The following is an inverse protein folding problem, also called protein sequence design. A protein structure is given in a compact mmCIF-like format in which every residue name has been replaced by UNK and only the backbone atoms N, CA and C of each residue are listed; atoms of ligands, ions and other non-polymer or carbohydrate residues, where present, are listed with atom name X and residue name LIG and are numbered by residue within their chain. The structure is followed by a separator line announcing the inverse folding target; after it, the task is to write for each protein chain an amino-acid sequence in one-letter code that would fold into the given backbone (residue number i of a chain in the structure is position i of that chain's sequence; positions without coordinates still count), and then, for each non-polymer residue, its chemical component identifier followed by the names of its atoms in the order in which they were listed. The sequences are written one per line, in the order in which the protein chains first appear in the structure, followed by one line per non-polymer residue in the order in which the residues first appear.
data_IF_700246923247
#
_entry.id   IF_700246923247
#
_cell.length_a   1.000
_cell.length_b   1.000
_cell.length_c   1.000
_cell.angle_alpha   90.00
_cell.angle_beta   90.00
_cell.angle_gamma   90.00
#
_symmetry.space_group_name_H-M   'P 1'
#
loop_
_entity.id
_entity.type
_entity.pdbx_description
1 polymer ?
#
# COMPACT_ATOMS: atom_id res chain seq x y z
N UNK A 1 -0.38 39.45 -24.64
CA UNK A 1 0.93 38.36 -24.40
C UNK A 1 0.93 37.15 -23.15
N UNK A 2 1.48 36.36 -23.56
CA UNK A 2 2.09 35.29 -23.09
C UNK A 2 0.92 34.10 -22.20
N UNK A 3 0.09 33.21 -22.81
CA UNK A 3 0.65 32.05 -23.04
C UNK A 3 0.86 31.02 -21.27
N UNK A 4 0.60 30.27 -21.25
CA UNK A 4 0.74 29.03 -20.49
C UNK A 4 0.66 28.61 -18.88
N UNK A 5 0.01 27.40 -18.76
CA UNK A 5 0.71 26.30 -18.60
C UNK A 5 -1.05 24.99 -18.38
N UNK A 6 -1.05 24.61 -19.80
CA UNK A 6 -1.34 23.04 -19.48
C UNK A 6 -0.48 22.19 -18.39
N UNK A 7 -1.34 22.10 -17.01
CA UNK A 7 -0.90 20.75 -16.07
C UNK A 7 -0.57 19.79 -17.14
N UNK A 8 0.12 19.30 -17.92
CA UNK A 8 0.61 17.70 -18.16
C UNK A 8 0.66 17.29 -17.07
N UNK A 9 -0.02 16.29 -16.38
CA UNK A 9 -0.03 15.09 -15.67
C UNK A 9 1.16 14.16 -16.10
N UNK A 10 2.60 14.54 -15.51
CA UNK A 10 3.17 13.33 -16.37
C UNK A 10 3.00 11.84 -16.09
N UNK A 11 2.97 11.15 -17.26
CA UNK A 11 2.85 10.01 -17.39
C UNK A 11 3.75 9.47 -16.16
N UNK A 12 3.27 9.28 -15.65
CA UNK A 12 4.01 8.20 -14.28
C UNK A 12 3.81 6.53 -14.70
N UNK A 13 4.31 5.69 -15.37
CA UNK A 13 4.73 5.05 -15.51
C UNK A 13 6.06 4.59 -16.63
N UNK A 14 7.07 4.19 -16.16
CA UNK A 14 6.93 2.72 -16.55
C UNK A 14 8.18 2.09 -15.88
N UNK A 15 8.80 2.72 -14.77
CA UNK A 15 9.71 1.66 -13.80
C UNK A 15 9.26 1.71 -12.28
N UNK A 16 8.13 1.61 -11.97
CA UNK A 16 7.40 1.82 -10.26
C UNK A 16 8.09 0.03 -10.26
N UNK A 17 8.43 -0.29 -8.85
CA UNK A 17 8.62 -1.73 -8.25
C UNK A 17 8.59 -2.17 -7.12
N UNK A 18 7.95 -3.46 -7.06
CA UNK A 18 7.79 -3.86 -5.59
C UNK A 18 8.90 -3.68 -4.53
N UNK A 19 8.59 -3.35 -3.54
CA UNK A 19 10.12 -3.11 -2.56
C UNK A 19 9.99 -4.34 -1.54
N UNK A 20 11.47 -5.19 -2.07
CA UNK A 20 11.29 -6.38 -1.42
C UNK A 20 11.73 -6.81 -0.07
N UNK A 21 12.88 -6.08 0.11
CA UNK A 21 12.67 -6.32 1.96
C UNK A 21 13.04 -5.07 2.21
N UNK A 22 12.31 -4.60 3.89
CA UNK A 22 13.43 -3.96 4.93
C UNK A 22 13.49 -4.31 6.71
N UNK A 23 14.23 -4.33 6.94
CA UNK A 23 14.58 -4.77 8.17
C UNK A 23 13.80 -6.37 8.45
N UNK A 24 13.40 -6.92 9.24
CA UNK A 24 12.40 -7.71 9.12
C UNK A 24 11.81 -8.06 8.14
N UNK A 25 10.80 -7.11 7.41
CA UNK A 25 9.68 -7.68 6.81
C UNK A 25 10.32 -7.79 5.05
N UNK A 26 9.42 -8.70 4.43
CA UNK A 26 10.06 -9.35 3.30
C UNK A 26 8.71 -9.20 2.82
N UNK A 27 8.34 -9.37 1.60
CA UNK A 27 7.35 -8.77 0.50
C UNK A 27 6.39 -10.06 0.45
N UNK A 28 5.36 -10.31 1.26
CA UNK A 28 4.24 -11.37 0.90
C UNK A 28 3.87 -11.19 -0.31
N UNK A 29 3.29 -10.25 -1.07
CA UNK A 29 2.74 -10.39 -2.06
C UNK A 29 1.70 -9.31 -2.39
N UNK A 30 0.87 -8.85 -3.40
CA UNK A 30 -0.81 -8.63 -3.61
C UNK A 30 -1.63 -9.07 -3.06
N UNK A 31 -2.46 -8.25 -1.80
CA UNK A 31 -3.67 -9.97 -1.49
C UNK A 31 -4.92 -8.36 -1.56
N UNK A 32 -5.99 -9.46 -1.57
CA UNK A 32 -7.12 -8.17 -1.89
C UNK A 32 -7.78 -8.16 -0.18
N UNK A 33 -8.49 -6.73 -0.55
CA UNK A 33 -8.99 -5.85 0.75
C UNK A 33 -10.26 -7.17 1.08
N UNK A 34 -10.76 -6.94 2.15
CA UNK A 34 -11.91 -7.94 2.84
C UNK A 34 -12.98 -7.49 3.03
N UNK A 35 -12.52 -6.12 3.18
CA UNK A 35 -13.79 -4.78 3.77
C UNK A 35 -15.25 -5.05 2.76
N UNK A 36 -15.36 -5.66 1.64
CA UNK A 36 -16.66 -6.12 0.98
C UNK A 36 -17.47 -7.58 1.45
N UNK A 37 -16.27 -8.52 2.71
CA UNK A 37 -16.71 -9.97 2.74
C UNK A 37 -18.22 -9.70 3.91
N UNK A 38 -19.09 -10.19 3.93
CA UNK A 38 -20.02 -10.02 4.91
C UNK A 38 -19.54 -10.89 6.25
N UNK A 39 -18.99 -12.02 5.69
CA UNK A 39 -18.76 -13.57 6.95
C UNK A 39 -17.45 -12.61 7.71
N UNK A 40 -16.65 -11.90 7.32
CA UNK A 40 -16.15 -10.98 8.33
C UNK A 40 -16.45 -10.00 9.23
N UNK A 41 -17.86 -9.64 8.70
CA UNK A 41 -18.56 -8.08 9.26
C UNK A 41 -17.91 -6.64 8.78
N UNK A 42 -17.25 -6.88 7.42
CA UNK A 42 -16.90 -5.63 6.85
C UNK A 42 -15.09 -5.17 7.23
N UNK A 43 -15.06 -6.28 7.68
CA UNK A 43 -13.30 -6.20 8.37
C UNK A 43 -12.93 -5.78 7.72
N UNK A 44 -11.08 -5.33 7.64
CA UNK A 44 -10.01 -4.63 6.58
C UNK A 44 -9.08 -6.24 6.45
N UNK A 45 -8.34 -6.75 6.09
CA UNK A 45 -7.67 -7.74 5.73
C UNK A 45 -6.74 -7.36 6.89
N UNK A 46 -6.30 -6.25 6.83
CA UNK A 46 -5.45 -5.91 8.22
C UNK A 46 -5.87 -5.68 9.35
N UNK A 47 -6.80 -5.96 9.82
CA UNK A 47 -7.87 -5.46 10.96
C UNK A 47 -7.05 -6.16 12.25
N UNK A 48 -6.04 -6.90 13.03
CA UNK A 48 -5.89 -7.47 14.28
C UNK A 48 -4.82 -7.03 14.38
N UNK A 49 -5.90 -5.90 16.08
CA UNK A 49 -5.29 -5.50 16.87
C UNK A 49 -3.87 -4.28 16.48
N UNK A 50 -3.70 -3.79 14.84
CA UNK A 50 -2.51 -3.23 15.11
C UNK A 50 -3.30 -1.55 14.67
N UNK A 51 -2.58 -1.05 13.97
CA UNK A 51 -2.89 0.92 13.48
C UNK A 51 -2.62 1.28 12.48
N UNK A 52 -3.16 2.46 11.98
CA UNK A 52 -2.97 2.38 10.86
C UNK A 52 -3.00 4.16 10.39
N UNK A 53 -2.02 4.58 9.11
CA UNK A 53 -2.03 5.93 8.55
C UNK A 53 -2.52 6.02 7.23
N UNK A 54 -3.01 7.37 7.20
CA UNK A 54 -3.83 7.28 6.25
C UNK A 54 -3.61 8.66 5.42
N UNK A 55 -3.67 8.85 4.08
CA UNK A 55 -4.09 10.04 3.15
C UNK A 55 -2.50 10.52 3.44
N UNK A 56 -1.19 10.07 3.65
CA UNK A 56 -0.10 11.02 3.55
C UNK A 56 0.47 10.75 2.25
N UNK A 57 0.60 12.35 1.63
CA UNK A 57 1.14 12.51 0.80
C UNK A 57 2.58 12.41 0.55
N UNK A 58 3.52 12.32 1.38
CA UNK A 58 4.42 11.52 1.42
C UNK A 58 5.34 9.84 1.79
N UNK A 59 4.01 8.79 1.18
CA UNK A 59 3.79 7.40 1.91
C UNK A 59 5.17 6.66 1.16
N UNK A 60 5.49 6.61 2.05
CA UNK A 60 6.83 5.32 0.86
C UNK A 60 7.07 4.00 2.11
N UNK A 61 7.47 2.84 1.14
CA UNK A 61 7.34 1.62 1.91
C UNK A 61 8.09 1.69 2.94
N UNK A 62 9.17 2.38 3.16
CA UNK A 62 10.09 2.27 4.18
C UNK A 62 9.56 2.73 5.40
N UNK A 63 8.78 4.52 5.00
CA UNK A 63 7.71 4.91 6.51
C UNK A 63 6.89 3.87 6.90
N UNK A 64 6.20 3.47 6.07
CA UNK A 64 5.09 2.57 6.09
C UNK A 64 5.53 1.43 6.80
N UNK A 65 7.00 0.83 6.83
CA UNK A 65 7.35 -0.65 7.33
C UNK A 65 8.17 -0.10 8.74
N UNK A 66 8.48 0.93 8.83
CA UNK A 66 8.75 1.80 9.74
C UNK A 66 7.91 2.34 10.82
N UNK A 67 6.85 2.67 10.37
CA UNK A 67 5.61 2.66 11.48
C UNK A 67 5.44 1.73 11.86
N UNK A 68 5.11 0.41 11.07
CA UNK A 68 4.49 -1.25 11.57
C UNK A 68 5.22 -1.72 12.74
N UNK A 69 6.27 -1.49 13.15
CA UNK A 69 7.70 -1.68 13.54
C UNK A 69 6.83 -2.26 15.10
N UNK A 70 7.39 -3.89 14.93
CA UNK A 70 7.12 -4.51 16.12
C UNK A 70 5.15 -5.83 15.94
N UNK A 71 4.50 -5.23 14.56
CA UNK A 71 3.64 -5.95 13.83
C UNK A 71 4.67 -6.86 12.59
N UNK A 72 3.48 -8.07 12.85
CA UNK A 72 3.66 -9.36 11.58
C UNK A 72 3.51 -8.76 10.60
N UNK A 73 2.39 -7.76 9.56
CA UNK A 73 2.16 -7.37 8.69
C UNK A 73 1.79 -5.75 8.21
N UNK A 74 2.54 -5.63 7.28
CA UNK A 74 2.78 -3.74 6.88
C UNK A 74 2.01 -4.21 5.58
N UNK A 75 0.72 -3.62 5.49
CA UNK A 75 0.16 -3.44 3.81
C UNK A 75 0.12 -2.01 3.43
N UNK A 76 0.31 -1.32 2.02
CA UNK A 76 0.21 -0.32 1.48
C UNK A 76 -1.43 -0.12 0.72
N UNK A 77 -1.74 0.50 0.84
CA UNK A 77 -2.80 0.63 -0.11
C UNK A 77 -2.82 2.56 -0.84
N UNK A 78 -3.71 2.48 -1.94
CA UNK A 78 -4.22 3.61 -2.15
C UNK A 78 -3.06 4.60 -2.66
N UNK A 79 -1.44 4.23 -2.56
CA UNK A 79 -0.40 5.16 -3.05
C UNK A 79 -0.20 5.83 -1.61
N UNK A 80 -1.13 5.83 -0.37
CA UNK A 80 -0.99 6.97 0.70
C UNK A 80 -1.61 6.06 1.66
N UNK A 81 -1.85 5.18 2.07
CA UNK A 81 -2.16 4.39 3.39
C UNK A 81 -0.98 3.22 3.71
N UNK A 82 -1.11 3.14 5.04
CA UNK A 82 -0.52 2.69 5.71
C UNK A 82 -1.27 1.31 6.89
N UNK A 83 -1.18 -0.13 6.93
CA UNK A 83 -2.14 -0.83 7.60
C UNK A 83 -1.46 -1.48 8.18
N UNK A 84 -1.16 -1.63 9.49
CA UNK A 84 -0.12 -2.39 10.34
C UNK A 84 -1.58 -3.80 11.08
N UNK A 85 -0.75 -4.93 10.83
CA UNK A 85 -1.47 -6.14 11.80
C UNK A 85 -0.81 -6.90 12.36
N UNK A 86 -0.91 -7.97 13.33
CA UNK A 86 -0.97 -8.95 13.99
C UNK A 86 -1.06 -10.09 13.03
N UNK A 87 -2.29 -10.44 12.36
CA UNK A 87 -2.44 -11.01 11.11
C UNK A 87 -3.09 -10.72 10.19
N UNK A 88 -2.70 -11.56 8.72
CA UNK A 88 -3.53 -11.21 7.46
C UNK A 88 -5.04 -12.15 7.29
N UNK A 89 -5.98 -11.18 7.27
CA UNK A 89 -7.49 -12.11 7.31
C UNK A 89 -7.62 -13.18 6.24
N UNK A 90 -8.10 -14.47 6.48
CA UNK A 90 -8.00 -15.68 6.48
C UNK A 90 -8.92 -15.65 5.11
N UNK A 91 -9.26 -14.88 4.80
CA UNK A 91 -10.30 -14.21 3.38
C UNK A 91 -9.45 -13.46 2.33
N UNK A 92 -8.40 -12.77 2.35
CA UNK A 92 -7.62 -12.28 1.64
C UNK A 92 -6.83 -13.67 0.89
N UNK A 93 -6.84 -13.29 -0.15
CA UNK A 93 -6.33 -14.17 -1.38
C UNK A 93 -5.10 -13.58 -1.76
N UNK A 94 -3.70 -13.59 -2.43
CA UNK A 94 -3.11 -13.34 -3.53
C UNK A 94 -3.78 -13.05 -4.78
N UNK A 95 -3.34 -11.99 -5.31
CA UNK A 95 -3.79 -11.62 -6.63
C UNK A 95 -2.49 -11.33 -7.65
N UNK A 96 -2.40 -11.09 -8.85
CA UNK A 96 -1.77 -10.96 -9.21
C UNK A 96 -1.11 -9.10 -8.87
N UNK A 97 0.18 -9.31 -9.17
CA UNK A 97 0.56 -7.89 -8.58
C UNK A 97 0.13 -6.55 -9.64
N UNK A 98 -0.13 -6.72 -10.70
CA UNK A 98 -0.99 -5.57 -11.37
C UNK A 98 -2.34 -5.02 -10.88
N UNK A 99 -2.70 -5.73 -9.89
CA UNK A 99 -3.25 -5.27 -8.74
C UNK A 99 -3.02 -4.58 -7.44
N UNK A 100 -1.65 -4.13 -7.23
CA UNK A 100 -0.97 -3.78 -6.53
C UNK A 100 0.06 -2.65 -6.98
N UNK A 101 -0.26 -1.88 -8.08
CA UNK A 101 0.68 -1.25 -8.79
C UNK A 101 0.55 0.17 -9.08
N UNK A 102 -0.01 0.44 -7.56
CA UNK A 102 -0.31 2.09 -7.88
C UNK A 102 0.90 2.59 -7.21
N UNK A 103 1.90 3.64 -7.81
CA UNK A 103 2.54 4.26 -7.20
C UNK A 103 2.70 5.25 -5.66
N UNK A 104 3.77 4.85 -4.92
CA UNK A 104 3.50 6.33 -4.15
C UNK A 104 3.24 7.46 -4.33
N UNK A 105 2.60 7.88 -2.97
CA UNK A 105 3.05 9.45 -3.22
C UNK A 105 3.94 9.94 -2.89
N UNK A 106 5.18 9.32 -1.95
CA UNK A 106 6.48 9.89 -1.52
C UNK A 106 7.18 9.61 -2.19
N UNK A 107 7.13 8.25 -2.77
CA UNK A 107 8.15 8.11 -3.76
C UNK A 107 7.78 6.74 -5.18
N UNK A 108 7.15 7.76 -6.44
CA UNK A 108 6.95 7.43 -7.27
C UNK A 108 7.07 5.61 -8.27
N UNK A 109 8.96 5.58 -7.50
CA UNK A 109 9.40 4.52 -8.26
C UNK A 109 9.44 3.32 -7.54
N UNK A 110 8.39 3.23 -6.69
CA UNK A 110 7.94 1.98 -5.75
C UNK A 110 6.50 2.25 -5.84
N UNK A 111 5.62 0.96 -5.59
CA UNK A 111 4.10 0.56 -5.54
C UNK A 111 3.62 0.46 -4.41
N UNK A 112 2.85 1.11 -4.22
CA UNK A 112 1.88 1.06 -2.74
C UNK A 112 0.59 0.86 -2.80
N UNK A 113 0.04 -0.62 -3.23
CA UNK A 113 -0.90 -0.88 -3.36
C UNK A 113 -1.61 -0.88 -4.56
N UNK A 114 -3.06 -0.35 -4.39
CA UNK A 114 -4.13 -0.17 -5.67
C UNK A 114 -5.68 0.03 -5.39
#
# INVERSE_FOLDING_TARGET
AVSSTTGTAASASASATVYPEAGTYKYAGCYNETTGYKENGGARALSAGGWTMEGQDDMTPDMCLSFCDGMNYAGLEYGRECWCSYSLSTLSKKLDEKKCDMPCAGDGAKFCGG
#
